data_IF_377879906507
#
_entry.id   IF_377879906507
#
_cell.length_a   1.000
_cell.length_b   1.000
_cell.length_c   1.000
_cell.angle_alpha   90.00
_cell.angle_beta   90.00
_cell.angle_gamma   90.00
#
_symmetry.space_group_name_H-M   'P 1'
#
loop_
_entity.id
_entity.type
_entity.pdbx_description
1 polymer ?
#
# COMPACT_ATOMS: atom_id res chain seq x y z
N UNK A 1 6.25 -7.96 17.77
CA UNK A 1 8.02 -7.84 17.48
C UNK A 1 7.79 -7.51 15.53
N UNK A 2 7.43 -8.33 15.07
CA UNK A 2 7.53 -8.10 13.47
C UNK A 2 7.18 -6.08 12.93
N UNK A 3 6.03 -5.98 13.58
CA UNK A 3 6.28 -4.49 13.30
C UNK A 3 7.44 -3.46 13.63
N UNK A 4 7.37 -3.87 14.99
CA UNK A 4 8.83 -2.88 15.01
C UNK A 4 10.02 -3.02 14.73
N UNK A 5 10.26 -4.37 14.90
CA UNK A 5 11.82 -4.80 14.33
C UNK A 5 11.69 -4.37 12.31
N UNK A 6 10.87 -4.07 12.19
CA UNK A 6 10.37 -3.60 10.25
C UNK A 6 10.97 -1.98 10.79
N UNK A 7 11.31 -1.20 11.74
CA UNK A 7 11.12 0.18 11.36
C UNK A 7 12.21 0.88 12.61
N UNK A 8 12.37 -0.05 13.44
CA UNK A 8 13.54 0.35 14.59
C UNK A 8 15.08 -0.07 14.37
N UNK A 9 15.16 -0.91 13.43
CA UNK A 9 16.34 -1.00 13.23
C UNK A 9 17.16 -0.21 12.25
N UNK A 10 17.96 0.43 13.62
CA UNK A 10 19.14 1.46 13.22
C UNK A 10 18.46 3.15 13.86
N UNK A 11 17.59 2.70 14.57
CA UNK A 11 17.29 4.06 15.50
C UNK A 11 17.68 4.03 16.61
N UNK A 12 19.35 4.69 17.24
CA UNK A 12 19.34 4.83 18.64
C UNK A 12 18.99 6.74 18.80
N UNK A 13 18.43 6.87 19.68
CA UNK A 13 17.96 7.95 20.16
C UNK A 13 19.47 8.98 20.13
N UNK A 14 20.26 7.91 20.82
CA UNK A 14 22.19 8.69 21.15
C UNK A 14 22.44 9.01 19.60
N UNK A 15 21.96 8.43 18.60
CA UNK A 15 22.58 8.85 16.91
C UNK A 15 21.83 10.08 16.47
N UNK A 16 20.59 9.84 16.90
CA UNK A 16 20.12 11.14 16.30
C UNK A 16 19.91 12.69 17.25
N UNK A 17 20.30 12.57 18.54
CA UNK A 17 21.51 13.40 18.70
C UNK A 17 22.40 14.38 18.76
N UNK A 18 23.44 13.36 18.30
CA UNK A 18 25.13 13.47 18.24
C UNK A 18 25.23 14.01 16.19
N UNK A 19 23.91 13.52 15.50
CA UNK A 19 23.80 14.02 13.79
C UNK A 19 23.23 15.47 14.22
N UNK A 20 22.28 15.51 15.18
CA UNK A 20 21.98 17.16 15.26
C UNK A 20 22.50 17.92 15.72
N UNK A 21 23.73 17.59 16.05
CA UNK A 21 24.46 18.54 16.74
C UNK A 21 26.12 18.57 16.01
N UNK A 22 26.16 17.84 14.99
CA UNK A 22 27.20 18.07 13.82
C UNK A 22 26.60 19.23 12.78
N UNK A 23 27.60 19.79 12.13
CA UNK A 23 27.24 20.78 11.08
C UNK A 23 27.22 19.81 9.42
N UNK A 24 26.48 20.28 9.42
CA UNK A 24 26.01 19.34 7.84
C UNK A 24 27.16 18.97 6.43
N UNK A 25 28.23 18.18 7.25
CA UNK A 25 29.16 17.93 6.08
C UNK A 25 28.17 16.80 5.15
N UNK A 26 28.65 17.72 3.43
CA UNK A 26 28.59 16.83 2.62
C UNK A 26 28.82 15.54 2.27
N UNK A 27 28.43 14.21 2.76
CA UNK A 27 29.08 12.87 3.08
C UNK A 27 28.87 12.57 1.13
N UNK A 28 29.88 12.09 1.07
CA UNK A 28 30.17 11.44 -0.28
C UNK A 28 30.53 9.95 -0.71
N UNK A 29 29.48 9.30 0.33
CA UNK A 29 29.34 7.84 0.58
C UNK A 29 28.16 7.85 0.72
N UNK A 30 27.12 7.42 -0.25
CA UNK A 30 25.97 7.19 -0.65
C UNK A 30 25.23 5.69 -0.06
N UNK A 31 26.11 4.66 0.28
CA UNK A 31 25.86 3.37 0.96
C UNK A 31 26.06 3.34 2.69
N UNK A 32 25.69 4.74 2.81
CA UNK A 32 25.99 4.16 4.44
C UNK A 32 24.71 5.18 5.29
N UNK A 33 24.01 6.01 3.97
CA UNK A 33 23.18 6.52 5.20
C UNK A 33 22.13 5.44 5.87
N UNK A 34 21.63 5.76 6.93
CA UNK A 34 20.51 5.20 8.25
C UNK A 34 19.46 5.50 7.29
N UNK A 35 18.67 3.90 6.69
CA UNK A 35 17.70 3.77 5.74
C UNK A 35 15.89 4.58 6.79
N UNK A 36 16.37 5.00 7.70
CA UNK A 36 15.40 5.65 8.07
C UNK A 36 15.33 7.30 8.18
N UNK A 37 16.27 8.16 7.17
CA UNK A 37 15.93 9.37 6.55
C UNK A 37 16.70 9.04 5.34
N UNK A 38 15.54 8.99 4.79
CA UNK A 38 15.23 9.28 3.00
C UNK A 38 15.46 10.84 3.04
N UNK A 39 16.20 11.46 2.19
CA UNK A 39 16.38 12.77 2.05
C UNK A 39 15.65 13.60 1.24
N UNK A 40 15.43 12.36 -0.15
CA UNK A 40 14.51 13.36 -1.38
C UNK A 40 13.78 11.94 -1.57
N UNK A 41 12.65 11.89 -2.78
CA UNK A 41 12.03 11.24 -3.01
C UNK A 41 11.06 12.02 -4.29
N UNK A 42 10.83 11.32 -5.59
CA UNK A 42 10.12 11.38 -6.33
C UNK A 42 8.40 11.34 -6.14
N UNK A 43 8.09 12.63 -6.54
CA UNK A 43 6.65 12.73 -6.23
C UNK A 43 5.72 12.95 -7.91
N UNK A 44 4.83 12.54 -8.17
CA UNK A 44 4.21 12.87 -9.45
C UNK A 44 3.25 14.37 -9.28
N UNK A 45 3.70 14.68 -10.26
CA UNK A 45 3.18 16.33 -10.03
C UNK A 45 1.74 16.90 -9.78
N UNK A 46 0.60 15.49 -10.40
CA UNK A 46 -0.82 15.74 -9.59
C UNK A 46 -1.42 14.76 -9.11
N UNK A 47 0.09 14.01 -8.10
CA UNK A 47 -0.47 13.22 -6.83
C UNK A 47 -0.19 11.94 -7.58
N UNK A 48 -0.07 10.90 -6.55
CA UNK A 48 0.41 9.09 -6.81
C UNK A 48 -0.58 8.96 -8.09
N UNK A 49 -2.33 8.85 -7.91
CA UNK A 49 -2.95 8.72 -8.74
C UNK A 49 -2.78 9.00 -10.55
N UNK A 50 -2.05 9.96 -10.88
CA UNK A 50 -0.76 10.36 -12.26
C UNK A 50 0.12 9.71 -12.96
N UNK A 51 0.43 8.32 -12.30
CA UNK A 51 1.22 7.15 -12.29
C UNK A 51 0.51 6.66 -12.72
N UNK A 52 -0.67 5.96 -12.44
CA UNK A 52 -1.44 4.53 -12.16
C UNK A 52 -2.21 5.13 -13.53
N UNK A 53 -2.40 6.41 -13.53
CA UNK A 53 -3.22 6.72 -14.78
C UNK A 53 -2.89 6.38 -15.99
N UNK A 54 -1.78 6.58 -15.89
CA UNK A 54 -0.49 6.60 -17.36
C UNK A 54 -0.06 5.15 -16.98
N UNK A 55 0.03 4.40 -16.41
CA UNK A 55 0.15 2.78 -16.60
C UNK A 55 -1.15 2.18 -17.08
N UNK A 56 -2.42 2.92 -16.39
CA UNK A 56 -3.54 1.76 -17.29
C UNK A 56 -3.96 2.48 -18.93
N UNK A 57 -3.14 3.71 -18.99
CA UNK A 57 -3.22 4.01 -20.56
C UNK A 57 -2.21 3.21 -21.33
N UNK A 58 -1.50 2.67 -20.73
CA UNK A 58 -0.32 2.42 -21.64
C UNK A 58 -1.16 0.52 -21.67
N UNK A 59 -1.52 0.00 -20.86
CA UNK A 59 -2.06 -1.39 -20.39
C UNK A 59 -3.18 -1.45 -21.65
N UNK A 60 -3.58 -0.66 -21.93
CA UNK A 60 -4.75 -0.67 -23.10
C UNK A 60 -4.01 -0.65 -24.36
N UNK A 61 -3.40 0.66 -24.44
CA UNK A 61 -2.60 0.83 -25.83
C UNK A 61 -2.12 -0.28 -26.25
N UNK A 62 -1.03 -1.40 -25.25
CA UNK A 62 -0.67 -2.59 -25.93
C UNK A 62 -1.48 -3.97 -25.50
N UNK A 63 -3.38 -3.26 -25.60
CA UNK A 63 -4.28 -3.95 -26.11
C UNK A 63 -4.66 -5.32 -24.78
N UNK A 64 -4.40 -4.76 -23.63
CA UNK A 64 -4.86 -5.25 -22.08
C UNK A 64 -6.22 -4.33 -21.59
N UNK A 65 -7.11 -4.95 -21.12
CA UNK A 65 -8.37 -4.51 -20.81
C UNK A 65 -8.30 -4.46 -19.54
N UNK A 66 -9.00 -3.32 -18.72
CA UNK A 66 -9.30 -2.51 -17.84
C UNK A 66 -10.46 -2.50 -17.65
N UNK A 67 -11.53 -3.41 -16.51
CA UNK A 67 -12.79 -2.97 -16.83
C UNK A 67 -13.44 -2.69 -15.25
N UNK A 68 -13.73 -1.17 -15.21
CA UNK A 68 -14.08 -0.40 -14.14
C UNK A 68 -15.68 -0.97 -13.85
N UNK A 69 -15.67 -0.89 -12.27
CA UNK A 69 -17.48 -0.74 -11.81
C UNK A 69 -17.80 -2.39 -12.21
N UNK A 70 -16.91 -3.31 -11.68
CA UNK A 70 -17.32 -4.75 -11.48
C UNK A 70 -16.55 -5.07 -10.59
N UNK A 71 -17.60 -5.48 -9.60
CA UNK A 71 -17.23 -5.93 -8.29
C UNK A 71 -17.23 -7.12 -8.37
N UNK A 72 -15.72 -7.79 -8.28
CA UNK A 72 -16.25 -9.56 -8.32
C UNK A 72 -16.74 -10.31 -6.85
N UNK A 73 -17.57 -10.87 -6.92
CA UNK A 73 -18.27 -11.59 -5.39
C UNK A 73 -17.85 -13.05 -5.59
N UNK A 74 -17.11 -13.68 -6.05
CA UNK A 74 -16.98 -14.77 -6.28
C UNK A 74 -16.21 -15.53 -7.21
N UNK A 75 -15.31 -16.65 -6.90
CA UNK A 75 -13.89 -17.20 -7.80
C UNK A 75 -14.69 -18.95 -7.49
N UNK A 76 -14.67 -19.73 -8.62
CA UNK A 76 -14.70 -20.66 -8.60
C UNK A 76 -13.97 -21.95 -9.48
N UNK A 77 -13.23 -22.61 -8.74
CA UNK A 77 -12.29 -23.33 -9.64
C UNK A 77 -12.87 -25.08 -10.14
N UNK A 78 -12.91 -25.15 -11.40
CA UNK A 78 -13.22 -26.42 -11.71
C UNK A 78 -12.22 -27.26 -12.16
N UNK A 79 -11.85 -28.01 -11.21
CA UNK A 79 -10.85 -28.98 -11.19
C UNK A 79 -10.73 -29.77 -12.67
N UNK A 80 -11.41 -30.74 -13.09
CA UNK A 80 -11.76 -31.33 -13.82
C UNK A 80 -11.19 -30.39 -15.47
N UNK A 81 -11.87 -29.19 -15.34
CA UNK A 81 -11.81 -28.22 -16.19
C UNK A 81 -10.21 -27.73 -16.65
N UNK A 82 -9.50 -27.18 -15.29
CA UNK A 82 -8.73 -26.27 -15.03
C UNK A 82 -8.75 -25.28 -15.61
N UNK A 83 -9.56 -25.38 -15.14
CA UNK A 83 -10.25 -23.27 -14.93
C UNK A 83 -11.01 -22.56 -13.61
N UNK A 84 -10.93 -21.51 -13.42
CA UNK A 84 -11.10 -20.42 -13.01
C UNK A 84 -12.97 -20.02 -13.49
N UNK A 85 -13.66 -20.24 -13.07
CA UNK A 85 -14.93 -18.87 -13.08
C UNK A 85 -15.09 -18.40 -12.09
N UNK A 86 -15.26 -16.69 -12.93
CA UNK A 86 -14.56 -15.69 -11.79
C UNK A 86 -16.05 -15.02 -12.27
N UNK A 87 -16.96 -14.93 -10.80
CA UNK A 87 -18.28 -14.01 -11.07
C UNK A 87 -18.15 -13.05 -10.70
N UNK A 88 -18.79 -11.49 -11.01
CA UNK A 88 -18.41 -10.57 -10.79
C UNK A 88 -19.98 -9.45 -10.70
N UNK A 89 -20.45 -8.10 -10.27
CA UNK A 89 -21.68 -7.66 -10.62
C UNK A 89 -21.03 -6.42 -10.84
N UNK A 90 -21.48 -6.14 -11.93
CA UNK A 90 -21.76 -4.17 -12.27
C UNK A 90 -22.65 -3.44 -11.47
N UNK A 91 -22.83 -2.08 -11.87
CA UNK A 91 -23.16 -1.16 -10.49
C UNK A 91 -25.02 -1.62 -10.55
N UNK A 92 -25.45 -1.96 -11.84
CA UNK A 92 -26.46 -2.12 -11.59
C UNK A 92 -26.77 -3.59 -10.66
N UNK A 93 -26.06 -4.23 -10.05
CA UNK A 93 -25.90 -5.64 -9.17
C UNK A 93 -26.77 -6.61 -10.32
N UNK A 94 -26.38 -6.19 -11.77
CA UNK A 94 -26.72 -7.70 -12.56
C UNK A 94 -25.17 -8.46 -12.58
N UNK A 95 -25.18 -10.05 -12.62
CA UNK A 95 -23.98 -10.43 -12.39
C UNK A 95 -23.68 -11.22 -13.73
N UNK A 96 -22.41 -11.34 -13.91
CA UNK A 96 -22.03 -12.22 -15.15
C UNK A 96 -20.35 -12.83 -14.63
N UNK A 97 -20.28 -13.63 -15.89
CA UNK A 97 -18.93 -14.23 -15.29
C UNK A 97 -17.74 -14.53 -16.45
N UNK A 98 -16.71 -14.34 -15.93
CA UNK A 98 -15.47 -14.73 -16.72
C UNK A 98 -14.75 -15.75 -17.05
N UNK A 99 -14.38 -16.46 -17.74
CA UNK A 99 -13.22 -17.96 -17.60
C UNK A 99 -11.88 -17.43 -17.40
N UNK A 100 -10.68 -18.22 -16.52
CA UNK A 100 -9.56 -17.63 -16.66
C UNK A 100 -8.56 -19.18 -16.39
N UNK A 101 -7.90 -19.05 -16.77
CA UNK A 101 -6.64 -20.12 -16.51
C UNK A 101 -5.52 -19.63 -15.22
N UNK A 102 -5.59 -18.87 -15.03
CA UNK A 102 -4.51 -17.91 -13.86
C UNK A 102 -6.16 -16.85 -13.23
N UNK A 103 -6.16 -16.86 -11.67
CA UNK A 103 -6.02 -15.53 -10.90
C UNK A 103 -5.24 -15.26 -10.76
N UNK A 104 -4.82 -13.68 -10.33
CA UNK A 104 -3.67 -12.99 -9.58
C UNK A 104 -4.88 -11.87 -8.83
N UNK A 105 -4.93 -12.27 -7.45
CA UNK A 105 -5.96 -11.45 -6.22
C UNK A 105 -4.81 -10.55 -5.71
N UNK A 106 -5.21 -9.13 -5.63
CA UNK A 106 -4.96 -8.11 -4.75
C UNK A 106 -6.33 -7.83 -3.42
N UNK A 107 -7.36 -8.40 -3.86
CA UNK A 107 -8.54 -8.56 -2.94
C UNK A 107 -7.76 -8.99 -1.42
N UNK A 108 -8.83 -8.17 -0.81
CA UNK A 108 -8.46 -8.47 1.00
C UNK A 108 -8.67 -9.93 1.06
N UNK A 109 -7.58 -10.96 1.44
CA UNK A 109 -7.55 -12.38 1.81
C UNK A 109 -8.51 -12.87 2.45
N UNK A 110 -8.72 -11.90 3.56
CA UNK A 110 -10.81 -12.71 4.12
C UNK A 110 -11.41 -12.84 3.54
N UNK A 111 -11.68 -11.37 2.43
CA UNK A 111 -12.89 -11.66 1.34
C UNK A 111 -12.88 -12.66 0.10
N UNK A 112 -11.55 -12.86 -0.42
CA UNK A 112 -11.18 -13.58 -1.13
C UNK A 112 -11.35 -14.82 -0.63
N UNK A 113 -10.97 -15.44 0.31
CA UNK A 113 -11.77 -16.65 0.86
C UNK A 113 -13.01 -16.92 1.07
N UNK A 114 -13.76 -16.22 1.66
CA UNK A 114 -15.33 -16.49 1.53
C UNK A 114 -15.63 -16.46 0.02
N UNK A 115 -15.05 -15.82 -0.76
CA UNK A 115 -15.15 -15.83 -2.01
C UNK A 115 -15.17 -17.04 -2.32
N UNK A 116 -14.14 -18.12 -2.73
CA UNK A 116 -13.98 -19.29 -3.12
C UNK A 116 -14.99 -20.56 -3.42
N UNK A 117 -14.41 -21.47 -4.32
CA UNK A 117 -15.58 -22.60 -4.39
C UNK A 117 -14.74 -23.58 -5.23
N UNK A 118 -14.69 -24.55 -4.92
CA UNK A 118 -15.37 -25.11 -3.45
C UNK A 118 -14.80 -24.44 -2.18
N UNK A 119 -15.67 -24.27 -0.83
CA UNK A 119 -14.92 -23.44 -0.37
C UNK A 119 -13.45 -24.17 0.64
N UNK A 120 -13.16 -23.36 1.12
CA UNK A 120 -11.40 -23.42 2.20
C UNK A 120 -12.16 -24.20 3.29
N UNK A 121 -11.54 -25.05 4.02
CA UNK A 121 -11.80 -25.85 5.57
C UNK A 121 -12.24 -24.92 6.20
N UNK A 122 -13.47 -25.44 7.18
CA UNK A 122 -13.49 -24.36 8.75
C UNK A 122 -12.48 -23.95 9.22
N UNK A 123 -11.45 -24.65 9.36
CA UNK A 123 -10.01 -23.83 9.75
C UNK A 123 -9.84 -22.83 9.30
N UNK A 124 -9.13 -22.58 8.01
CA UNK A 124 -8.88 -21.79 6.97
C UNK A 124 -9.95 -20.50 7.10
N UNK A 125 -11.06 -20.62 6.96
CA UNK A 125 -12.33 -20.17 7.47
C UNK A 125 -12.18 -18.94 8.78
N UNK A 126 -12.04 -19.87 9.58
CA UNK A 126 -11.83 -19.08 10.93
C UNK A 126 -11.09 -18.88 10.71
N UNK A 127 -9.47 -19.34 10.42
CA UNK A 127 -8.61 -18.38 10.74
C UNK A 127 -8.38 -16.66 9.31
N UNK A 128 -9.38 -16.99 8.48
CA UNK A 128 -9.68 -15.81 7.66
C UNK A 128 -10.54 -14.58 8.50
N UNK A 129 -11.57 -15.02 9.19
CA UNK A 129 -12.18 -14.48 9.64
C UNK A 129 -11.58 -13.39 10.77
N UNK A 130 -10.76 -13.77 12.00
CA UNK A 130 -9.14 -13.84 12.74
C UNK A 130 -8.89 -12.41 11.99
N UNK A 131 -8.48 -12.43 10.42
CA UNK A 131 -8.09 -11.49 10.04
C UNK A 131 -8.69 -10.01 10.31
N UNK A 132 -7.98 -8.72 10.84
CA UNK A 132 -8.37 -7.66 11.34
C UNK A 132 -7.82 -6.92 10.26
N UNK A 133 -8.29 -5.70 9.44
CA UNK A 133 -8.13 -4.95 9.35
C UNK A 133 -8.47 -3.18 9.62
N UNK A 134 -7.34 -1.96 9.51
CA UNK A 134 -7.77 -0.57 10.22
C UNK A 134 -8.00 0.04 8.92
N UNK A 135 -9.22 0.81 9.14
CA UNK A 135 -10.00 1.73 8.21
C UNK A 135 -9.10 2.72 8.06
N UNK A 136 -9.36 3.61 7.29
CA UNK A 136 -8.26 5.21 7.37
C UNK A 136 -9.37 6.33 6.54
N UNK A 137 -9.31 7.04 7.66
CA UNK A 137 -9.91 8.61 7.39
C UNK A 137 -8.95 9.83 7.16
N UNK A 138 -8.95 10.27 5.87
CA UNK A 138 -8.02 11.81 5.62
C UNK A 138 -9.26 12.49 5.44
N UNK A 139 -9.69 13.62 6.41
CA UNK A 139 -10.02 15.31 6.25
C UNK A 139 -8.77 16.19 5.94
N UNK A 140 -9.31 16.58 4.58
CA UNK A 140 -9.16 17.17 3.29
C UNK A 140 -9.30 18.68 3.80
N UNK A 141 -8.70 19.97 4.20
CA UNK A 141 -9.12 20.98 4.89
C UNK A 141 -8.22 22.09 3.27
N UNK A 142 -8.96 22.75 2.96
CA UNK A 142 -8.90 24.04 2.41
C UNK A 142 -8.17 25.35 3.30
N UNK A 143 -7.07 25.85 3.23
CA UNK A 143 -6.75 27.29 3.89
C UNK A 143 -6.06 28.13 3.27
N UNK A 144 -6.11 29.21 3.78
CA UNK A 144 -5.57 29.89 3.67
C UNK A 144 -3.83 30.04 3.29
N UNK A 145 -2.81 30.15 2.64
CA UNK A 145 -1.95 29.89 3.08
C UNK A 145 -0.98 30.90 4.16
N UNK A 146 -0.51 30.11 5.51
CA UNK A 146 -0.11 30.99 6.04
C UNK A 146 1.54 30.79 6.47
N UNK A 147 2.19 29.99 5.32
CA UNK A 147 3.28 29.36 5.51
C UNK A 147 3.55 29.00 6.89
N UNK A 148 2.96 28.48 7.60
CA UNK A 148 3.08 27.49 9.08
C UNK A 148 4.07 26.51 9.23
N UNK A 149 4.05 25.79 8.10
CA UNK A 149 5.34 24.84 7.76
C UNK A 149 5.43 23.90 6.66
N UNK A 150 6.51 23.56 5.71
CA UNK A 150 6.70 23.39 4.47
C UNK A 150 7.11 22.18 4.63
N UNK A 151 7.12 20.82 5.33
CA UNK A 151 7.36 19.60 5.39
C UNK A 151 6.17 18.87 4.53
N UNK A 152 6.44 17.87 3.70
CA UNK A 152 5.40 16.83 3.54
C UNK A 152 4.67 16.06 4.35
N UNK A 153 4.92 15.63 5.54
CA UNK A 153 4.10 15.63 6.25
C UNK A 153 4.84 15.84 8.11
N UNK A 154 3.48 16.15 8.68
CA UNK A 154 3.99 15.72 10.56
C UNK A 154 3.28 14.97 11.59
N UNK A 155 4.15 14.53 12.27
CA UNK A 155 3.05 13.29 13.02
C UNK A 155 2.67 13.81 14.48
N UNK A 156 1.58 13.59 14.85
CA UNK A 156 1.04 13.99 15.93
C UNK A 156 1.02 13.32 16.88
N UNK A 157 2.02 13.83 18.48
CA UNK A 157 1.68 13.01 19.41
C UNK A 157 0.90 13.83 20.52
N UNK A 158 0.09 14.82 20.47
CA UNK A 158 -0.94 15.36 21.40
C UNK A 158 -1.86 14.38 22.07
N UNK A 159 -1.99 14.05 23.19
CA UNK A 159 -2.98 13.52 23.66
C UNK A 159 -4.36 14.60 23.69
N UNK A 160 -4.12 15.24 23.26
CA UNK A 160 -5.04 16.26 23.49
C UNK A 160 -6.11 16.35 22.11
N UNK A 161 -5.88 15.33 21.23
CA UNK A 161 -6.08 15.78 19.82
C UNK A 161 -6.27 14.13 19.15
N UNK A 162 -7.27 13.47 18.00
CA UNK A 162 -7.47 12.48 17.90
C UNK A 162 -6.51 12.54 16.48
N UNK A 163 -6.26 13.55 15.30
CA UNK A 163 -5.41 13.31 14.34
C UNK A 163 -3.71 12.36 14.67
N UNK A 164 -3.53 11.71 13.89
CA UNK A 164 -2.22 10.95 14.03
C UNK A 164 -1.40 11.62 12.95
N UNK A 165 -1.88 11.87 12.03
CA UNK A 165 -0.64 13.05 10.89
C UNK A 165 -1.45 14.29 9.84
N UNK A 166 -1.05 14.82 9.85
CA UNK A 166 -1.25 15.71 8.86
C UNK A 166 -0.32 16.22 7.51
N UNK A 167 -0.74 15.72 6.45
CA UNK A 167 -0.09 15.94 5.02
C UNK A 167 -0.05 17.42 4.38
N UNK A 168 0.59 17.77 3.99
CA UNK A 168 1.01 19.37 3.08
C UNK A 168 0.93 19.15 1.95
N UNK A 169 -0.39 19.01 1.21
CA UNK A 169 -0.13 18.52 -0.35
C UNK A 169 0.28 19.79 -1.26
N UNK A 170 0.37 20.83 -0.81
CA UNK A 170 1.25 21.85 -1.54
C UNK A 170 2.74 21.81 -1.42
N UNK A 171 3.45 21.17 -0.50
CA UNK A 171 4.72 20.76 -0.16
C UNK A 171 4.94 19.37 -1.28
N UNK A 172 3.94 18.42 -1.29
CA UNK A 172 4.03 17.19 -2.07
C UNK A 172 4.33 17.83 -3.73
N UNK A 173 3.24 18.77 -3.88
CA UNK A 173 3.45 19.49 -5.45
C UNK A 173 2.50 20.60 -5.78
N UNK A 174 3.39 21.90 -6.15
CA UNK A 174 2.26 23.31 -5.80
C UNK A 174 0.67 22.60 -6.82
N UNK A 175 1.16 21.62 -8.08
CA UNK A 175 -0.21 21.62 -8.74
C UNK A 175 -0.94 20.77 -8.06
N UNK A 176 -0.95 20.40 -6.88
CA UNK A 176 -2.03 19.68 -6.10
C UNK A 176 -2.79 20.55 -5.61
N UNK A 177 -2.23 21.98 -5.51
CA UNK A 177 -2.70 23.49 -4.95
C UNK A 177 -2.89 24.18 -5.52
N UNK A 178 -3.56 24.27 -7.21
CA UNK A 178 -3.32 25.40 -8.44
C UNK A 178 -3.17 27.11 -7.70
N UNK A 179 -4.12 27.46 -6.42
CA UNK A 179 -4.24 28.26 -5.97
C UNK A 179 -2.31 28.34 -5.27
N UNK A 180 -1.86 30.10 -5.74
CA UNK A 180 -0.87 29.91 -4.37
C UNK A 180 -1.08 30.87 -3.30
N UNK A 181 -1.99 30.77 -3.17
CA UNK A 181 -2.71 31.93 -1.74
C UNK A 181 -3.32 30.62 -0.92
N UNK A 182 -3.31 29.59 -1.52
CA UNK A 182 -4.15 28.30 -0.54
C UNK A 182 -3.00 27.05 -0.42
N UNK A 183 -3.13 26.47 0.49
CA UNK A 183 -2.65 25.19 1.06
C UNK A 183 -3.76 24.49 1.15
N UNK A 184 -3.17 22.92 0.99
CA UNK A 184 -4.02 22.24 1.68
C UNK A 184 -3.70 20.86 2.54
N UNK A 185 -4.15 20.64 3.93
CA UNK A 185 -3.80 19.56 4.88
C UNK A 185 -4.57 18.74 5.09
N UNK A 186 -4.12 17.49 4.82
CA UNK A 186 -4.90 16.49 4.90
C UNK A 186 -4.74 15.61 6.40
N UNK A 187 -5.41 16.26 7.67
CA UNK A 187 -5.80 15.42 8.47
C UNK A 187 -5.84 13.82 8.65
N UNK A 188 -5.26 12.92 8.99
CA UNK A 188 -5.43 11.54 9.05
C UNK A 188 -5.59 10.86 10.60
N UNK A 189 -6.96 10.27 10.49
CA UNK A 189 -7.25 9.42 11.49
C UNK A 189 -7.32 7.76 11.57
N UNK A 190 -7.18 7.09 12.41
CA UNK A 190 -7.05 6.06 12.11
C UNK A 190 -8.76 5.40 12.89
N UNK A 191 -9.17 4.86 12.34
CA UNK A 191 -10.47 4.08 13.12
C UNK A 191 -10.69 2.18 12.60
N UNK A 192 -11.85 2.35 12.62
CA UNK A 192 -12.60 0.96 12.73
C UNK A 192 -13.81 1.07 12.18
N UNK A 193 -14.08 0.44 10.93
CA UNK A 193 -15.30 0.34 10.55
C UNK A 193 -16.98 -0.16 11.37
N UNK A 194 -17.52 1.08 11.57
CA UNK A 194 -18.58 1.01 12.77
C UNK A 194 -17.95 2.02 13.88
N UNK A 195 -16.72 2.31 14.55
CA UNK A 195 -16.57 3.24 15.35
C UNK A 195 -17.26 4.63 15.06
N UNK A 196 -17.29 5.63 16.48
CA UNK A 196 -17.28 6.64 16.26
C UNK A 196 -17.16 7.31 15.23
N UNK A 197 -15.96 7.22 15.01
CA UNK A 197 -15.05 8.88 13.96
C UNK A 197 -15.59 7.93 12.73
N UNK A 198 -15.87 6.58 12.27
CA UNK A 198 -15.85 6.12 10.52
C UNK A 198 -17.32 6.50 10.58
N UNK A 199 -18.31 6.41 11.53
CA UNK A 199 -19.81 6.70 11.03
C UNK A 199 -20.08 7.76 11.16
N UNK A 200 -19.51 8.95 11.83
CA UNK A 200 -19.48 10.21 12.02
C UNK A 200 -19.98 10.60 10.34
N UNK A 201 -20.42 11.89 10.09
CA UNK A 201 -20.97 12.35 9.03
C UNK A 201 -19.67 13.71 8.86
N UNK A 202 -19.38 13.98 7.49
CA UNK A 202 -18.66 14.19 6.71
C UNK A 202 -18.60 16.02 7.69
N UNK A 203 -19.51 16.46 7.40
CA UNK A 203 -19.85 18.21 8.05
C UNK A 203 -19.34 17.79 9.67
N UNK A 204 -19.46 16.83 10.48
CA UNK A 204 -18.47 16.65 11.11
C UNK A 204 -17.86 16.32 12.03
N UNK A 205 -16.91 15.89 11.19
CA UNK A 205 -15.51 15.25 10.91
C UNK A 205 -14.63 16.36 10.05
N UNK A 206 -15.29 17.31 9.43
CA UNK A 206 -14.73 18.41 8.73
C UNK A 206 -14.49 19.33 9.95
N UNK A 207 -15.64 19.78 11.13
CA UNK A 207 -15.73 20.26 11.93
C UNK A 207 -14.48 20.33 13.20
N UNK A 208 -14.60 19.03 13.65
CA UNK A 208 -13.34 18.24 13.94
C UNK A 208 -12.35 18.03 13.77
N UNK A 209 -11.48 18.44 12.63
CA UNK A 209 -10.45 18.76 12.31
C UNK A 209 -9.91 20.21 12.10
N UNK A 210 -10.99 20.79 11.96
CA UNK A 210 -10.56 22.75 11.97
C UNK A 210 -10.48 22.90 13.39
N UNK A 211 -11.27 22.29 14.55
CA UNK A 211 -10.86 22.34 15.85
C UNK A 211 -9.50 22.00 16.39
N UNK A 212 -9.50 20.72 15.72
CA UNK A 212 -8.22 19.98 16.12
C UNK A 212 -6.85 20.79 15.53
N UNK A 213 -6.79 21.18 13.96
CA UNK A 213 -5.54 22.07 13.86
C UNK A 213 -5.52 23.22 14.13
N UNK A 214 -6.72 23.98 14.25
CA UNK A 214 -6.35 25.24 15.32
C UNK A 214 -5.78 24.94 16.69
N UNK A 215 -6.62 24.01 17.89
CA UNK A 215 -6.15 23.51 18.93
C UNK A 215 -3.93 23.30 19.00
N UNK A 216 -3.80 22.69 17.80
CA UNK A 216 -2.55 22.51 17.67
C UNK A 216 -1.24 23.57 17.02
N UNK A 217 -2.53 24.92 16.64
CA UNK A 217 -1.55 26.21 16.28
C UNK A 217 -1.15 26.21 14.92
N UNK A 218 -1.90 25.17 14.01
CA UNK A 218 -1.63 25.04 12.50
C UNK A 218 -2.61 25.97 11.76
N UNK A 219 -3.34 26.76 12.12
CA UNK A 219 -4.31 27.25 11.78
C UNK A 219 -5.26 28.39 12.39
N UNK A 220 -5.93 29.35 11.92
CA UNK A 220 -6.57 29.73 12.58
C UNK A 220 -8.06 29.60 12.14
N UNK A 221 -9.29 29.94 13.23
CA UNK A 221 -10.71 29.35 12.33
C UNK A 221 -10.94 30.38 11.36
N UNK A 222 -10.46 31.32 10.99
CA UNK A 222 -11.22 32.41 9.92
C UNK A 222 -10.27 31.88 8.55
N UNK A 223 -9.27 31.16 8.88
CA UNK A 223 -8.13 30.52 7.57
C UNK A 223 -8.86 29.13 6.63
N UNK A 224 -9.84 28.65 7.74
CA UNK A 224 -10.43 27.33 6.78
C UNK A 224 -11.16 27.99 5.47
N UNK A 225 -11.41 27.28 4.62
CA UNK A 225 -12.17 27.70 3.66
C UNK A 225 -13.29 26.77 3.28
N UNK A 226 -13.13 25.58 3.16
CA UNK A 226 -13.76 24.54 2.58
C UNK A 226 -13.00 22.98 3.15
N UNK A 227 -13.75 21.79 2.98
CA UNK A 227 -13.31 20.55 3.76
C UNK A 227 -13.77 19.32 2.41
N UNK A 228 -12.89 18.19 2.29
CA UNK A 228 -13.73 17.04 2.09
C UNK A 228 -13.06 15.95 2.53
N UNK A 229 -14.12 15.03 3.33
CA UNK A 229 -13.63 13.29 3.85
C UNK A 229 -13.56 11.98 2.65
N UNK A 230 -12.33 11.82 3.12
CA UNK A 230 -11.95 10.48 2.33
C UNK A 230 -12.12 9.31 3.46
N UNK A 231 -13.01 8.67 3.13
CA UNK A 231 -12.91 7.29 3.84
C UNK A 231 -12.32 6.10 2.69
N UNK A 232 -11.20 5.33 3.40
CA UNK A 232 -10.81 3.90 2.57
C UNK A 232 -10.81 2.75 3.91
N UNK A 233 -11.75 1.80 3.71
CA UNK A 233 -11.63 0.88 4.22
C UNK A 233 -10.89 -0.39 3.88
N UNK A 234 -10.23 -0.97 5.14
CA UNK A 234 -9.18 -2.12 5.24
C UNK A 234 -7.80 -1.13 4.57
N UNK A 235 -7.80 -0.41 5.22
CA UNK A 235 -5.96 0.38 4.41
C UNK A 235 -5.00 -0.09 4.79
N UNK A 236 -5.01 -1.38 6.30
CA UNK A 236 -3.67 -1.62 6.52
C UNK A 236 -4.36 -2.95 6.94
N UNK A 237 -3.51 -4.04 6.80
CA UNK A 237 -3.29 -5.35 7.85
C UNK A 237 -3.20 -4.82 8.97
N UNK A 238 -3.80 -5.60 9.87
CA UNK A 238 -3.17 -5.69 11.32
C UNK A 238 -2.65 -6.98 11.96
N UNK A 239 -1.73 -6.37 12.58
CA UNK A 239 -0.74 -7.90 13.13
C UNK A 239 -0.79 -8.14 14.54
N UNK A 240 -1.73 -8.69 14.88
CA UNK A 240 -1.73 -9.42 16.23
C UNK A 240 -1.30 -10.53 16.02
N UNK A 241 -1.41 -11.28 17.66
CA UNK A 241 -0.49 -12.47 17.87
C UNK A 241 -0.39 -13.65 17.17
N UNK A 242 -1.39 -13.97 16.27
CA UNK A 242 -2.26 -15.12 15.42
C UNK A 242 -2.45 -14.74 14.11
N UNK A 243 -1.88 -13.20 13.65
CA UNK A 243 -1.83 -13.04 12.47
C UNK A 243 -1.07 -13.84 11.22
N UNK A 244 -0.19 -14.27 11.94
CA UNK A 244 1.22 -15.31 10.78
C UNK A 244 0.50 -16.57 11.17
N UNK A 245 0.33 -17.29 12.12
CA UNK A 245 -1.07 -18.39 11.80
C UNK A 245 -1.63 -18.50 11.34
N UNK A 246 -2.25 -17.79 11.10
CA UNK A 246 -4.14 -17.59 10.60
C UNK A 246 -3.44 -17.35 9.04
N UNK A 247 -3.04 -16.20 8.38
CA UNK A 247 -2.07 -16.26 7.41
C UNK A 247 -1.94 -17.46 6.70
N UNK A 248 -0.63 -18.08 6.81
CA UNK A 248 -0.21 -19.36 6.67
C UNK A 248 -0.87 -20.46 6.18
N UNK A 249 -2.24 -20.92 7.43
CA UNK A 249 -3.19 -21.41 6.95
C UNK A 249 -3.89 -21.51 6.07
N UNK A 250 -4.17 -20.18 5.52
CA UNK A 250 -4.75 -19.86 4.18
C UNK A 250 -4.48 -19.97 3.21
N UNK A 251 -3.10 -19.63 3.40
CA UNK A 251 -2.01 -19.73 2.10
C UNK A 251 -2.21 -20.97 1.58
N UNK A 252 -1.09 -21.91 2.37
CA UNK A 252 -1.31 -23.38 2.44
C UNK A 252 -2.32 -24.00 2.15
N UNK A 253 -3.18 -23.67 2.55
CA UNK A 253 -4.47 -24.39 1.93
C UNK A 253 -4.68 -24.26 0.42
N UNK A 254 -4.71 -23.01 0.14
CA UNK A 254 -4.65 -22.16 -1.32
C UNK A 254 -3.87 -22.73 -1.99
N UNK A 255 -2.29 -22.46 -1.58
CA UNK A 255 -1.34 -23.24 -2.71
C UNK A 255 -1.66 -24.26 -2.62
N UNK A 256 -1.86 -25.43 -2.19
CA UNK A 256 -2.21 -26.83 -2.26
C UNK A 256 -3.30 -27.23 -3.22
N UNK A 257 -4.82 -26.68 -3.05
CA UNK A 257 -6.07 -27.00 -3.79
C UNK A 257 -6.68 -26.20 -4.85
N UNK A 258 -5.22 -24.90 -5.07
CA UNK A 258 -5.82 -23.43 -5.99
C UNK A 258 -4.48 -23.35 -6.63
N UNK A 259 -3.49 -24.11 -7.13
CA UNK A 259 -2.42 -23.91 -7.77
C UNK A 259 -1.81 -22.38 -8.48
N UNK A 260 -3.30 -22.53 -9.27
CA UNK A 260 -3.23 -20.90 -10.45
C UNK A 260 -4.11 -19.79 -9.96
N UNK A 261 -3.81 -19.88 -8.16
CA UNK A 261 -4.63 -18.52 -7.31
C UNK A 261 -3.62 -18.06 -6.41
N UNK A 262 -2.99 -16.68 -7.27
CA UNK A 262 -1.63 -16.13 -6.40
C UNK A 262 -2.29 -14.99 -5.67
N UNK A 263 -1.71 -14.91 -4.49
CA UNK A 263 -2.46 -13.43 -3.78
C UNK A 263 -1.30 -12.65 -4.00
N UNK A 264 -1.16 -11.69 -4.17
CA UNK A 264 -0.30 -10.50 -4.20
C UNK A 264 -0.56 -9.36 -3.53
N UNK A 265 0.56 -8.53 -3.62
CA UNK A 265 -0.08 -7.22 -2.82
C UNK A 265 -0.14 -6.67 -1.38
N UNK A 266 -0.70 -5.79 -1.09
CA UNK A 266 -0.89 -5.53 0.48
C UNK A 266 -1.64 -6.34 1.56
N UNK A 267 -3.49 -6.60 0.61
CA UNK A 267 -3.96 -7.05 1.26
C UNK A 267 -4.34 -8.24 0.50
N UNK A 268 -4.04 -8.54 -0.13
CA UNK A 268 -4.05 -9.92 -0.73
C UNK A 268 -3.63 -10.99 -0.17
N UNK A 269 -2.15 -10.38 0.38
CA UNK A 269 -0.79 -11.14 1.18
C UNK A 269 -0.94 -11.03 2.65
N UNK A 270 -1.87 -10.26 3.18
CA UNK A 270 -2.17 -9.67 4.38
C UNK A 270 -1.31 -8.86 4.56
N UNK A 271 -0.15 -8.38 4.24
CA UNK A 271 0.86 -7.90 4.51
C UNK A 271 1.23 -6.05 4.61
N UNK A 272 1.89 -5.18 5.28
CA UNK A 272 2.27 -4.43 5.61
C UNK A 272 3.39 -3.73 4.60
N UNK A 273 2.93 -3.58 3.16
CA UNK A 273 3.59 -3.08 2.15
C UNK A 273 3.55 -2.11 1.72
N UNK A 274 4.56 -1.13 0.91
CA UNK A 274 4.77 0.10 -0.02
C UNK A 274 4.18 -0.28 -1.06
N UNK A 275 3.89 0.70 -1.89
CA UNK A 275 3.64 0.79 -3.50
C UNK A 275 4.43 -0.55 -4.54
N UNK A 276 6.03 -0.11 -4.03
CA UNK A 276 7.02 -0.39 -4.61
C UNK A 276 7.01 -2.30 -4.44
N UNK A 277 6.92 -2.50 -3.47
CA UNK A 277 6.25 -4.05 -2.65
C UNK A 277 5.53 -4.71 -3.49
N UNK A 278 4.63 -3.95 -2.74
CA UNK A 278 2.71 -4.77 -3.51
C UNK A 278 2.82 -4.92 -5.13
N UNK A 279 3.58 -3.92 -5.86
CA UNK A 279 4.05 -4.06 -7.16
C UNK A 279 5.30 -5.35 -7.64
N UNK A 280 5.79 -5.45 -7.19
CA UNK A 280 6.94 -6.51 -7.48
C UNK A 280 7.02 -8.08 -6.84
N UNK A 281 5.60 -8.11 -5.87
CA UNK A 281 4.63 -9.35 -5.87
C UNK A 281 4.62 -9.74 -7.07
N UNK A 282 3.24 -9.01 -7.75
CA UNK A 282 2.44 -9.21 -8.85
C UNK A 282 3.66 -9.29 -10.03
N UNK A 283 4.47 -8.78 -10.01
CA UNK A 283 5.54 -8.72 -11.38
C UNK A 283 6.51 -10.22 -11.40
N UNK A 284 6.87 -10.58 -10.08
CA UNK A 284 7.45 -12.20 -9.72
C UNK A 284 6.37 -13.02 -10.08
N UNK A 285 4.99 -12.93 -9.65
CA UNK A 285 3.87 -13.46 -9.83
C UNK A 285 4.40 -14.12 -11.32
N UNK A 286 3.68 -12.89 -12.10
CA UNK A 286 3.38 -12.97 -13.80
C UNK A 286 4.93 -13.71 -13.79
N UNK A 287 6.16 -13.53 -13.52
CA UNK A 287 7.36 -14.17 -14.40
C UNK A 287 7.30 -15.90 -13.63
N UNK A 288 6.61 -16.06 -12.86
CA UNK A 288 6.49 -17.93 -12.28
C UNK A 288 5.08 -18.21 -13.16
N UNK A 289 4.20 -17.52 -13.62
CA UNK A 289 3.26 -18.05 -14.57
C UNK A 289 3.39 -18.40 -15.75
N UNK A 290 4.60 -17.06 -16.58
CA UNK A 290 5.25 -17.60 -17.92
C UNK A 290 6.56 -18.74 -17.72
N UNK A 291 6.97 -19.06 -16.32
CA UNK A 291 7.98 -20.05 -16.54
C UNK A 291 6.98 -20.98 -15.86
N UNK A 292 6.06 -21.25 -15.90
CA UNK A 292 5.22 -22.45 -15.65
C UNK A 292 5.85 -23.09 -14.20
N UNK A 293 6.23 -22.54 -13.92
CA UNK A 293 6.84 -23.21 -12.44
C UNK A 293 7.61 -21.85 -11.51
N UNK A 294 7.09 -22.22 -10.17
CA UNK A 294 7.65 -21.11 -8.72
C UNK A 294 9.12 -21.16 -9.17
N UNK A 295 9.36 -20.27 -9.67
CA UNK A 295 11.26 -19.38 -9.52
C UNK A 295 11.31 -18.61 -8.41
N UNK A 296 10.40 -18.05 -8.23
CA UNK A 296 10.28 -16.69 -6.62
C UNK A 296 9.25 -17.22 -5.56
N UNK A 297 9.40 -17.03 -4.23
CA UNK A 297 8.94 -16.94 -3.15
C UNK A 297 8.28 -15.50 -3.09
N UNK A 298 6.63 -15.36 -3.54
CA UNK A 298 6.59 -14.22 -3.29
C UNK A 298 6.40 -13.73 -1.96
N UNK A 299 6.08 -14.55 -0.57
CA UNK A 299 5.94 -14.19 0.36
C UNK A 299 7.46 -13.69 0.98
N UNK A 300 8.49 -13.85 0.26
CA UNK A 300 9.80 -13.72 0.90
C UNK A 300 10.34 -12.15 0.22
N UNK A 301 8.93 -11.62 -0.20
CA UNK A 301 9.38 -10.11 -0.39
C UNK A 301 8.70 -8.89 0.68
N UNK A 302 10.25 -8.55 1.32
CA UNK A 302 9.85 -7.58 2.28
C UNK A 302 10.04 -6.14 2.60
N UNK A 303 9.64 -5.72 3.59
CA UNK A 303 10.20 -3.79 2.85
C UNK A 303 11.83 -3.91 2.88
N UNK A 304 12.32 -4.56 3.60
CA UNK A 304 14.00 -4.08 3.69
C UNK A 304 14.62 -4.31 1.98
N UNK A 305 13.70 -4.92 1.37
CA UNK A 305 14.49 -5.45 0.13
C UNK A 305 15.85 -6.20 0.44
N UNK A 306 15.93 -7.14 1.36
CA UNK A 306 16.76 -8.19 1.56
C UNK A 306 16.52 -9.16 1.49
N UNK A 307 16.80 -10.04 0.21
CA UNK A 307 16.05 -11.21 0.05
C UNK A 307 17.62 -11.92 1.15
N UNK A 308 16.83 -12.58 1.87
CA UNK A 308 17.61 -13.20 3.16
C UNK A 308 17.33 -14.61 2.67
N UNK A 309 18.27 -15.72 2.52
CA UNK A 309 18.53 -17.15 2.74
C UNK A 309 18.93 -17.13 3.68
N UNK A 310 18.60 -17.05 5.01
CA UNK A 310 18.90 -17.79 6.08
C UNK A 310 18.86 -19.26 6.44
N UNK A 311 19.12 -19.87 5.90
CA UNK A 311 19.52 -21.28 6.43
C UNK A 311 20.90 -21.84 5.70
N UNK A 312 21.23 -22.40 7.31
CA UNK A 312 22.72 -22.42 7.39
C UNK A 312 23.05 -24.12 6.16
N UNK A 313 22.10 -24.33 5.16
CA UNK A 313 23.02 -24.64 3.74
C UNK A 313 23.67 -23.87 2.99
N UNK A 314 23.90 -22.68 2.95
CA UNK A 314 24.15 -21.66 2.06
C UNK A 314 25.69 -21.47 1.58
N UNK A 315 26.01 -23.05 1.80
CA UNK A 315 27.98 -23.27 1.46
C UNK A 315 27.92 -23.71 0.30
N UNK A 316 27.25 -23.86 -0.41
CA UNK A 316 28.00 -24.60 -1.56
C UNK A 316 27.12 -24.42 -3.09
N UNK A 317 26.24 -23.47 -3.23
CA UNK A 317 25.49 -23.19 -4.56
C UNK A 317 25.78 -21.38 -4.94
N UNK A 318 26.58 -20.98 -5.14
CA UNK A 318 27.29 -19.49 -5.87
C UNK A 318 26.89 -19.68 -7.15
N UNK A 319 25.94 -20.01 -7.44
CA UNK A 319 24.75 -19.43 -8.91
C UNK A 319 23.63 -19.69 -9.21
N UNK A 320 23.28 -18.38 -9.05
CA UNK A 320 21.89 -18.33 -9.56
C UNK A 320 21.24 -16.97 -8.59
N UNK A 321 20.96 -15.83 -9.70
CA UNK A 321 19.80 -14.70 -9.32
C UNK A 321 20.58 -13.61 -8.90
N UNK A 322 21.95 -13.55 -9.08
CA UNK A 322 22.42 -11.94 -8.90
C UNK A 322 22.36 -10.83 -9.60
N UNK A 323 21.52 -11.54 -11.04
CA UNK A 323 21.39 -10.77 -12.29
C UNK A 323 20.15 -9.69 -12.32
N UNK A 324 19.22 -9.44 -11.25
CA UNK A 324 18.41 -8.67 -11.44
C UNK A 324 17.90 -7.39 -10.32
N UNK A 325 19.44 -6.95 -10.31
CA UNK A 325 19.34 -5.60 -9.88
C UNK A 325 19.17 -4.78 -11.09
N UNK A 326 18.12 -4.54 -11.72
CA UNK A 326 17.50 -3.83 -13.10
C UNK A 326 16.89 -2.64 -12.24
N UNK A 327 17.30 -1.46 -11.81
CA UNK A 327 16.55 -0.28 -11.23
C UNK A 327 16.66 0.28 -12.41
N UNK A 328 15.02 0.21 -12.91
CA UNK A 328 14.61 1.03 -13.80
C UNK A 328 14.93 2.45 -14.37
N UNK A 329 15.77 2.80 -15.39
CA UNK A 329 16.66 3.38 -16.09
C UNK A 329 15.81 4.10 -17.25
N UNK A 330 16.01 5.39 -17.48
CA UNK A 330 15.26 5.92 -18.62
C UNK A 330 15.25 5.49 -19.95
N UNK A 331 14.22 5.28 -20.35
CA UNK A 331 14.67 4.64 -21.57
C UNK A 331 14.96 6.30 -22.72
N UNK A 332 16.65 5.83 -23.18
CA UNK A 332 17.18 6.83 -24.07
C UNK A 332 15.86 6.83 -25.46
N UNK A 333 15.48 8.29 -25.46
CA UNK A 333 14.99 8.36 -26.95
C UNK A 333 16.48 8.10 -28.01
N UNK A 334 16.27 7.14 -28.67
CA UNK A 334 16.79 7.01 -29.88
C UNK A 334 17.12 8.17 -30.83
N UNK A 335 18.20 8.86 -31.03
CA UNK A 335 18.55 9.89 -31.67
C UNK A 335 18.36 9.72 -33.17
N UNK A 336 17.41 10.30 -33.85
CA UNK A 336 17.13 10.24 -34.95
C UNK A 336 18.29 10.04 -35.99
N UNK A 337 19.00 9.29 -36.27
CA UNK A 337 20.11 9.68 -37.46
C UNK A 337 19.24 10.61 -38.77
N UNK A 338 19.75 11.77 -38.84
CA UNK A 338 19.93 12.23 -40.71
C UNK A 338 20.90 11.15 -41.38
#
# INVERSE_FOLDING_TARGET
>A
ADWAAQRIKGLSLKTAILNALRPRKKTKDKGQIIKTLIDSFRYPRKGPGMMWEACADKIRAMGGVIEMGKKVVGCRWEEEAGLWIVTYEDQRKARFQVQARHVISSAPLRQLAHGLRPALSENALRAADALKYRDFLTVMLILKDRQLFDDNWIYIHDPSVKVGRIQNFKSWSPEMVPDPSLCCYGLEYFCFEGDGLWSSSDAALIEKAKEELVKIGLAKPEDVLDGCVVRQPKAYPVYDDRYAENVAMIRTEIEKRFPTLHLVGRNGMHKYNNQDHAMMTAMLCVRNILAERKIYDLWQVNQDAEYHEAGTAGAQHEVGATGLRLVPTRIQEAAASR
#
